data_IF_604248364795
#
_entry.id   IF_604248364795
#
_cell.length_a   1.000
_cell.length_b   1.000
_cell.length_c   1.000
_cell.angle_alpha   90.00
_cell.angle_beta   90.00
_cell.angle_gamma   90.00
#
_symmetry.space_group_name_H-M   'P 1'
#
loop_
_entity.id
_entity.type
_entity.pdbx_description
1 polymer ?
#
# COMPACT_ATOMS: atom_id res chain seq x y z
N UNK A 1 -19.87 -8.67 56.05
CA UNK A 1 -20.28 -7.87 54.95
C UNK A 1 -20.00 -7.22 53.89
N UNK A 2 -19.10 -7.09 52.92
CA UNK A 2 -19.21 -6.42 51.56
C UNK A 2 -17.37 -5.82 51.47
N UNK A 3 -16.99 -6.91 50.68
CA UNK A 3 -15.67 -6.32 49.91
C UNK A 3 -15.97 -6.89 48.66
N UNK A 4 -17.21 -7.54 47.80
CA UNK A 4 -17.37 -7.92 46.92
C UNK A 4 -17.28 -7.07 45.25
N UNK A 5 -17.21 -5.64 45.97
CA UNK A 5 -17.69 -4.60 44.87
C UNK A 5 -16.79 -4.25 43.93
N UNK A 6 -15.08 -4.50 43.89
CA UNK A 6 -14.55 -3.91 43.08
C UNK A 6 -13.58 -4.93 41.85
N UNK A 7 -15.53 -5.66 41.56
CA UNK A 7 -14.94 -6.28 40.21
C UNK A 7 -15.32 -5.31 39.35
N UNK A 8 -14.65 -4.17 39.06
CA UNK A 8 -14.92 -2.98 37.94
C UNK A 8 -15.30 -4.31 36.70
N UNK A 9 -16.31 -4.04 36.17
CA UNK A 9 -16.53 -4.69 34.91
C UNK A 9 -15.71 -4.20 33.72
N UNK A 10 -14.27 -4.72 33.58
CA UNK A 10 -13.93 -4.57 32.06
C UNK A 10 -14.75 -4.79 31.24
N UNK A 11 -15.38 -3.70 30.53
CA UNK A 11 -16.33 -3.87 29.53
C UNK A 11 -15.30 -4.71 28.27
N UNK A 12 -16.25 -5.53 28.29
CA UNK A 12 -15.68 -6.85 27.05
C UNK A 12 -15.18 -5.57 26.15
N UNK A 13 -13.92 -5.71 25.58
CA UNK A 13 -13.85 -5.32 24.42
C UNK A 13 -13.91 -6.26 23.36
N UNK A 14 -15.15 -6.20 23.14
CA UNK A 14 -16.37 -6.98 22.30
C UNK A 14 -15.22 -6.82 20.87
N UNK A 15 -14.50 -8.15 20.59
CA UNK A 15 -14.14 -8.37 18.80
C UNK A 15 -15.06 -8.49 18.37
N UNK A 16 -15.74 -7.55 17.94
CA UNK A 16 -17.11 -7.65 17.24
C UNK A 16 -15.97 -7.82 15.53
N UNK A 17 -15.90 -9.09 14.70
CA UNK A 17 -15.33 -9.24 13.77
C UNK A 17 -15.58 -7.54 12.82
N UNK A 18 -16.80 -7.45 13.05
CA UNK A 18 -17.63 -6.20 12.31
C UNK A 18 -16.49 -4.49 12.62
N UNK A 19 -15.86 -4.68 13.99
CA UNK A 19 -15.22 -3.60 14.52
C UNK A 19 -13.80 -3.82 14.05
N UNK A 20 -13.15 -4.79 13.42
CA UNK A 20 -11.60 -5.37 12.88
C UNK A 20 -11.45 -4.35 11.55
N UNK A 21 -10.07 -3.42 11.55
CA UNK A 21 -9.90 -2.83 10.68
C UNK A 21 -9.72 -3.77 9.37
N UNK A 22 -10.75 -3.79 8.71
CA UNK A 22 -10.46 -4.68 7.31
C UNK A 22 -9.12 -3.71 6.37
N UNK A 23 -8.57 -5.02 6.40
CA UNK A 23 -7.01 -4.81 5.57
C UNK A 23 -7.75 -5.06 4.08
N UNK A 24 -7.60 -4.11 3.45
CA UNK A 24 -8.56 -3.65 2.07
C UNK A 24 -7.46 -4.11 0.87
N UNK A 25 -6.45 -3.95 1.30
CA UNK A 25 -5.20 -3.67 0.17
C UNK A 25 -4.10 -4.96 0.04
N UNK A 26 -4.33 -6.21 -0.64
CA UNK A 26 -3.59 -7.04 -1.13
C UNK A 26 -2.26 -6.62 -1.15
N UNK A 27 -0.71 -7.25 -0.97
CA UNK A 27 0.09 -6.92 -1.14
C UNK A 27 0.09 -6.81 -2.88
N UNK A 28 -0.37 -7.75 -3.41
CA UNK A 28 -0.53 -7.89 -4.95
C UNK A 28 -1.10 -6.90 -5.68
N UNK A 29 -1.81 -5.97 -4.75
CA UNK A 29 -2.51 -5.15 -5.55
C UNK A 29 -1.89 -3.94 -5.21
N UNK A 30 -1.30 -3.79 -4.14
CA UNK A 30 -0.28 -2.44 -3.81
C UNK A 30 1.23 -2.98 -4.83
N UNK A 31 1.19 -4.06 -4.48
CA UNK A 31 2.70 -4.03 -6.19
C UNK A 31 2.30 -3.73 -7.06
N UNK A 32 1.15 -3.99 -7.75
CA UNK A 32 0.23 -3.50 -9.58
C UNK A 32 -0.07 -1.93 -9.36
N UNK A 33 -0.16 -1.10 -7.93
CA UNK A 33 -0.28 0.43 -8.18
C UNK A 33 0.98 0.94 -8.16
N UNK A 34 1.99 -0.18 -7.39
CA UNK A 34 3.40 0.91 -7.06
C UNK A 34 4.22 0.62 -8.73
N UNK A 35 4.30 -0.57 -9.39
CA UNK A 35 4.23 -0.92 -10.41
C UNK A 35 3.96 -0.48 -11.43
N UNK A 36 2.96 0.42 -11.44
CA UNK A 36 1.97 0.97 -12.72
C UNK A 36 2.79 2.39 -12.80
N UNK A 37 3.63 2.89 -12.32
CA UNK A 37 4.65 3.43 -12.45
C UNK A 37 5.84 2.82 -13.65
N UNK A 38 6.54 1.66 -14.28
CA UNK A 38 6.92 1.31 -14.87
C UNK A 38 6.56 1.36 -16.23
N UNK A 39 5.13 1.07 -16.66
CA UNK A 39 4.62 1.16 -17.56
C UNK A 39 4.53 2.64 -18.63
N UNK A 40 4.88 3.62 -17.61
CA UNK A 40 4.73 5.54 -17.91
C UNK A 40 6.56 4.79 -18.09
N UNK A 41 7.13 5.17 -17.40
CA UNK A 41 8.80 4.78 -17.44
C UNK A 41 9.17 4.53 -18.92
N UNK A 42 8.75 2.73 -19.09
CA UNK A 42 9.19 2.76 -19.92
C UNK A 42 8.49 3.44 -21.41
N UNK A 43 7.58 4.07 -21.55
CA UNK A 43 6.77 5.13 -22.44
C UNK A 43 7.50 5.97 -22.37
N UNK A 44 8.03 6.78 -21.47
CA UNK A 44 8.81 7.64 -21.52
C UNK A 44 10.61 7.92 -21.90
N UNK A 45 11.17 6.41 -22.09
CA UNK A 45 12.34 5.86 -22.12
C UNK A 45 12.43 5.85 -23.62
N UNK A 46 10.69 4.96 -24.48
CA UNK A 46 10.81 5.27 -25.60
C UNK A 46 10.64 6.32 -26.68
N UNK A 47 9.48 7.31 -26.02
CA UNK A 47 9.39 8.48 -26.29
C UNK A 47 10.68 9.29 -26.55
N UNK A 48 11.80 8.95 -25.70
CA UNK A 48 12.84 10.00 -25.35
C UNK A 48 13.81 9.36 -26.66
N UNK A 49 14.00 8.11 -26.43
CA UNK A 49 14.88 6.91 -27.73
C UNK A 49 14.43 7.31 -28.94
N UNK A 50 12.89 7.33 -29.35
CA UNK A 50 12.05 7.81 -30.45
C UNK A 50 12.84 9.11 -31.14
N UNK A 51 12.60 10.49 -30.48
CA UNK A 51 12.94 11.84 -30.55
C UNK A 51 14.45 11.87 -30.26
N UNK A 52 15.45 11.56 -29.32
CA UNK A 52 16.48 11.33 -29.68
C UNK A 52 17.27 10.58 -30.57
N UNK A 53 17.45 9.51 -30.57
CA UNK A 53 17.57 8.33 -31.31
C UNK A 53 18.95 8.10 -30.97
N UNK A 54 20.15 7.46 -31.50
CA UNK A 54 20.94 7.01 -31.32
C UNK A 54 21.62 7.78 -29.83
N UNK A 55 22.05 9.08 -29.67
CA UNK A 55 22.42 9.54 -28.24
C UNK A 55 21.51 9.09 -27.02
N UNK A 56 20.32 9.05 -27.49
CA UNK A 56 19.56 8.34 -26.08
C UNK A 56 20.18 7.93 -25.05
N UNK A 57 21.13 6.91 -25.17
CA UNK A 57 21.90 6.29 -23.98
C UNK A 57 22.45 7.47 -23.14
N UNK A 58 22.73 8.91 -23.18
CA UNK A 58 23.52 9.42 -22.79
C UNK A 58 22.84 9.83 -21.20
N UNK A 59 21.57 10.03 -21.49
CA UNK A 59 20.57 10.78 -20.55
C UNK A 59 20.56 10.22 -19.43
N UNK A 60 21.39 8.48 -19.89
CA UNK A 60 21.12 7.11 -18.41
C UNK A 60 22.87 6.90 -18.17
N UNK A 61 24.11 7.52 -18.78
CA UNK A 61 25.54 7.24 -18.56
C UNK A 61 25.83 7.99 -17.56
#
# INVERSE_FOLDING_TARGET
MSDAAVVGRAAGVSSDPRNSLQRKIDWTGAFWVASGVPALVLFSIGAIAATVGKPSWLVWA
#
